data_IF_067426554730
#
_entry.id   IF_067426554730
#
_cell.length_a   1.000
_cell.length_b   1.000
_cell.length_c   1.000
_cell.angle_alpha   90.00
_cell.angle_beta   90.00
_cell.angle_gamma   90.00
#
_symmetry.space_group_name_H-M   'P 1'
#
loop_
_entity.id
_entity.type
_entity.pdbx_description
1 polymer ?
#
# COMPACT_ATOMS: atom_id res chain seq x y z
N UNK A 1 1.35 4.91 -5.39
CA UNK A 1 1.35 5.67 -6.55
C UNK A 1 1.08 7.09 -6.21
N UNK A 2 1.39 8.14 -7.20
CA UNK A 2 0.94 9.41 -7.19
C UNK A 2 -0.17 9.57 -6.60
N UNK A 3 -1.34 9.26 -6.96
CA UNK A 3 -2.81 8.95 -6.27
C UNK A 3 -3.18 8.81 -4.55
N UNK A 4 -2.26 7.81 -4.20
CA UNK A 4 -2.09 6.96 -3.11
C UNK A 4 -1.35 7.98 -1.82
N UNK A 5 -0.21 8.43 -2.72
CA UNK A 5 0.48 9.92 -2.03
C UNK A 5 -0.45 10.87 -1.72
N UNK A 6 -1.59 11.49 -2.49
CA UNK A 6 -2.14 12.74 -2.17
C UNK A 6 -3.47 12.03 -0.85
N UNK A 7 -3.76 10.50 -1.55
CA UNK A 7 -4.38 9.83 -0.84
C UNK A 7 -4.40 9.88 0.91
N UNK A 8 -2.89 9.47 1.12
CA UNK A 8 -2.31 8.81 2.59
C UNK A 8 -2.42 10.57 3.24
N UNK A 9 -1.95 11.85 2.28
CA UNK A 9 -1.92 12.69 2.70
C UNK A 9 -3.30 13.45 3.50
N UNK A 10 -3.68 13.95 2.89
CA UNK A 10 -5.81 13.33 3.44
C UNK A 10 -6.21 12.64 3.97
N UNK A 11 -5.32 11.66 4.60
CA UNK A 11 -5.91 11.10 5.24
C UNK A 11 -5.47 11.32 6.41
N UNK A 12 -4.09 11.31 6.51
CA UNK A 12 -3.41 11.90 8.01
C UNK A 12 -3.79 13.22 8.52
N UNK A 13 -4.28 13.90 7.59
CA UNK A 13 -5.27 15.06 7.81
C UNK A 13 -6.65 15.17 8.66
N UNK A 14 -7.48 14.13 8.48
CA UNK A 14 -8.83 13.86 8.37
C UNK A 14 -9.50 12.70 8.86
N UNK A 15 -8.89 11.86 8.97
CA UNK A 15 -9.43 10.28 9.42
C UNK A 15 -9.86 10.86 10.57
N UNK A 16 -10.83 9.80 10.73
CA UNK A 16 -11.42 9.20 11.77
C UNK A 16 -10.87 7.90 12.68
N UNK A 17 -11.49 7.52 13.50
CA UNK A 17 -10.93 6.77 14.53
C UNK A 17 -11.20 5.40 13.40
N UNK A 18 -12.72 5.47 13.09
CA UNK A 18 -13.09 4.51 12.02
C UNK A 18 -12.50 4.05 10.20
N UNK A 19 -11.44 5.22 10.16
CA UNK A 19 -11.22 5.24 9.08
C UNK A 19 -9.62 4.51 9.58
N UNK A 20 -9.18 5.32 10.82
CA UNK A 20 -7.44 4.16 11.35
C UNK A 20 -8.19 2.46 11.45
N UNK A 21 -9.20 2.78 12.06
CA UNK A 21 -9.35 1.06 12.55
C UNK A 21 -9.41 0.46 11.27
N UNK A 22 -9.90 0.72 10.15
CA UNK A 22 -9.89 0.09 8.69
C UNK A 22 -8.46 -0.21 7.98
N UNK A 23 -7.75 0.62 8.16
CA UNK A 23 -6.55 0.90 7.74
C UNK A 23 -5.79 -0.21 8.60
N UNK A 24 -5.51 -0.30 9.67
CA UNK A 24 -4.84 -1.52 10.52
C UNK A 24 -5.30 -2.71 10.17
N UNK A 25 -6.55 -2.89 9.98
CA UNK A 25 -7.23 -4.28 10.25
C UNK A 25 -6.89 -4.15 8.55
N UNK A 26 -6.68 -3.68 7.17
CA UNK A 26 -5.88 -3.89 6.14
C UNK A 26 -4.65 -4.57 6.57
N UNK A 27 -3.98 -3.67 7.13
CA UNK A 27 -2.39 -3.71 7.22
C UNK A 27 -2.44 -5.31 7.89
N UNK A 28 -2.83 -6.02 9.22
CA UNK A 28 -3.50 -7.03 9.62
C UNK A 28 -3.65 -7.71 8.77
N UNK A 29 -4.29 -7.50 7.82
CA UNK A 29 -4.35 -8.79 6.98
C UNK A 29 -3.65 -9.50 5.72
N UNK A 30 -3.12 -8.40 5.55
CA UNK A 30 -1.60 -8.29 4.47
C UNK A 30 -1.04 -8.81 5.37
N UNK A 31 -0.50 -8.87 6.33
CA UNK A 31 0.78 -9.52 6.96
C UNK A 31 0.13 -11.39 7.05
N UNK A 32 -0.93 -11.55 7.51
CA UNK A 32 -1.41 -12.68 7.71
C UNK A 32 -1.52 -13.06 6.16
N UNK A 33 -1.67 -12.74 5.18
CA UNK A 33 -1.43 -13.25 3.82
C UNK A 33 0.03 -13.20 3.35
N UNK A 34 0.86 -12.95 3.80
CA UNK A 34 2.42 -13.03 4.37
C UNK A 34 2.79 -15.07 3.73
N UNK A 35 2.22 -15.58 4.40
CA UNK A 35 2.09 -16.72 4.53
C UNK A 35 1.49 -17.42 3.48
N UNK A 36 0.41 -16.97 2.66
CA UNK A 36 -0.09 -17.23 1.35
C UNK A 36 0.87 -17.70 0.21
N UNK A 37 -0.10 -17.68 -0.91
CA UNK A 37 0.63 -17.50 -2.12
C UNK A 37 1.08 -16.02 -2.88
N UNK A 38 1.36 -16.05 -4.06
CA UNK A 38 1.88 -14.59 -4.24
C UNK A 38 0.63 -13.90 -4.75
N UNK A 39 -0.04 -14.55 -5.37
CA UNK A 39 -1.37 -13.43 -5.98
C UNK A 39 -2.08 -13.37 -4.58
N UNK A 40 -2.69 -14.10 -3.58
CA UNK A 40 -2.91 -14.00 -2.65
C UNK A 40 -2.50 -12.43 -1.32
N UNK A 41 -1.51 -12.73 -1.84
CA UNK A 41 -0.41 -11.34 -0.85
C UNK A 41 -0.77 -10.42 -1.65
N UNK A 42 -0.70 -10.41 -3.41
CA UNK A 42 -0.93 -9.04 -3.96
C UNK A 42 -2.21 -8.32 -3.84
N UNK A 43 -3.43 -9.23 -3.49
CA UNK A 43 -4.26 -8.92 -3.66
C UNK A 43 -4.42 -8.33 -1.56
N UNK A 44 -4.10 -8.70 -0.81
CA UNK A 44 -4.29 -8.40 0.75
C UNK A 44 -3.28 -6.68 0.32
N UNK A 45 -2.21 -6.76 -0.31
CA UNK A 45 -1.37 -5.74 -0.42
C UNK A 45 -2.44 -4.19 -0.97
N UNK A 46 -2.95 -4.53 -2.55
CA UNK A 46 -3.93 -3.74 -2.98
C UNK A 46 -4.96 -3.30 -2.04
N UNK A 47 -5.32 -4.49 -1.62
CA UNK A 47 -6.83 -4.13 0.31
C UNK A 47 -6.23 -2.85 0.50
N UNK A 48 -4.74 -3.08 1.61
CA UNK A 48 -4.47 -2.06 2.21
C UNK A 48 -4.52 -0.77 1.55
N UNK A 49 -3.86 -0.84 0.14
CA UNK A 49 -3.67 0.46 -0.51
C UNK A 49 -5.33 1.22 -0.74
N UNK A 50 -6.48 0.51 -1.21
CA UNK A 50 -7.45 0.79 -1.20
C UNK A 50 -8.38 1.52 -0.25
N UNK A 51 -8.17 0.17 0.95
CA UNK A 51 -8.55 1.24 2.65
C UNK A 51 -8.09 2.76 2.22
N UNK A 52 -6.80 2.92 2.13
CA UNK A 52 -6.16 3.93 2.59
C UNK A 52 -6.95 5.21 1.45
N UNK A 53 -6.99 4.63 0.17
CA UNK A 53 -7.64 5.54 -0.76
C UNK A 53 -9.16 5.86 -0.57
N UNK A 54 -9.22 4.69 0.51
CA UNK A 54 -10.97 4.99 0.51
C UNK A 54 -11.36 5.97 1.65
N UNK A 55 -10.01 5.98 2.65
CA UNK A 55 -10.28 6.85 4.06
C UNK A 55 -10.49 8.30 3.77
N UNK A 56 -9.24 8.86 2.50
CA UNK A 56 -9.10 9.81 1.65
C UNK A 56 -10.67 10.79 1.66
N UNK A 57 -11.84 10.05 1.88
CA UNK A 57 -13.29 10.68 1.41
C UNK A 57 -13.30 11.17 0.33
N UNK A 58 -12.32 11.10 -0.81
CA UNK A 58 -12.52 11.39 -2.09
C UNK A 58 -12.91 10.17 -3.17
N UNK A 59 -14.31 10.19 -3.40
CA UNK A 59 -14.68 9.45 -4.71
C UNK A 59 -13.97 9.48 -6.11
N UNK A 60 -13.81 10.51 -6.41
CA UNK A 60 -12.75 10.76 -7.41
C UNK A 60 -11.54 9.90 -7.39
N UNK A 61 -10.57 9.94 -6.28
CA UNK A 61 -9.42 9.05 -5.61
C UNK A 61 -10.00 8.06 -5.80
N UNK A 62 -11.18 6.99 -5.14
CA UNK A 62 -11.77 6.03 -4.83
C UNK A 62 -11.81 5.09 -6.60
N UNK A 63 -12.56 6.10 -7.87
CA UNK A 63 -13.19 5.70 -8.61
C UNK A 63 -11.91 5.46 -9.25
N UNK A 64 -10.39 6.37 -9.61
CA UNK A 64 -9.31 6.56 -10.40
C UNK A 64 -8.47 5.05 -9.95
N UNK A 65 -8.44 4.74 -8.60
CA UNK A 65 -7.92 3.87 -8.07
C UNK A 65 -8.39 2.40 -8.50
N UNK A 66 -9.59 2.14 -8.15
CA UNK A 66 -10.81 0.92 -8.91
C UNK A 66 -10.83 0.64 -10.34
N UNK A 67 -10.19 1.54 -11.18
CA UNK A 67 -9.86 1.37 -12.26
C UNK A 67 -9.09 0.80 -12.84
N UNK A 68 -7.96 1.15 -11.77
CA UNK A 68 -6.42 0.94 -12.05
C UNK A 68 -6.06 -0.68 -11.46
N UNK A 69 -7.09 -1.29 -10.56
CA UNK A 69 -6.41 -2.51 -10.32
C UNK A 69 -6.41 -3.51 -10.46
N UNK A 70 -7.11 -3.67 -11.68
CA UNK A 70 -7.54 -5.05 -12.21
C UNK A 70 -5.87 -5.51 -13.14
N UNK A 71 -5.44 -4.30 -14.00
CA UNK A 71 -4.47 -4.15 -14.87
C UNK A 71 -2.81 -3.99 -13.76
N UNK A 72 -3.03 -3.19 -12.56
CA UNK A 72 -1.64 -3.20 -11.40
C UNK A 72 -1.70 -4.28 -10.76
N UNK A 73 -2.94 -5.54 -10.51
CA UNK A 73 -3.16 -6.38 -9.80
C UNK A 73 -1.61 -7.29 -10.70
N UNK A 74 -2.11 -7.88 -11.37
CA UNK A 74 -1.07 -8.83 -12.99
C UNK A 74 0.32 -8.21 -12.91
N UNK A 75 0.65 -7.01 -12.94
CA UNK A 75 1.95 -6.35 -13.13
C UNK A 75 2.91 -6.46 -11.45
N UNK A 76 2.07 -6.41 -10.63
CA UNK A 76 2.54 -6.38 -9.40
C UNK A 76 2.87 -8.54 -8.82
N UNK A 77 1.67 -9.60 -9.51
CA UNK A 77 2.08 -10.26 -9.54
C UNK A 77 3.45 -10.86 -10.20
N UNK A 78 3.66 -10.28 -11.58
CA UNK A 78 4.84 -10.26 -12.25
C UNK A 78 5.72 -9.93 -11.32
N UNK A 79 5.81 -8.69 -11.47
CA UNK A 79 7.04 -8.03 -10.98
C UNK A 79 7.71 -8.71 -9.29
N UNK A 80 6.45 -9.24 -8.75
CA UNK A 80 7.15 -9.93 -7.24
C UNK A 80 7.81 -11.47 -7.58
N UNK A 81 7.32 -11.90 -8.49
CA UNK A 81 7.95 -13.27 -9.16
C UNK A 81 9.18 -13.12 -9.67
N UNK A 82 9.58 -11.75 -10.84
CA UNK A 82 10.43 -11.62 -11.84
C UNK A 82 11.60 -11.33 -10.91
N UNK A 83 11.13 -10.55 -9.37
CA UNK A 83 12.34 -10.02 -9.04
C UNK A 83 12.48 -10.98 -7.48
N UNK A 84 11.76 -12.02 -7.36
CA UNK A 84 11.91 -12.99 -6.14
C UNK A 84 11.71 -12.25 -4.78
N UNK A 85 10.97 -11.23 -5.00
CA UNK A 85 10.46 -10.35 -3.64
C UNK A 85 10.48 -11.13 -2.51
N UNK A 86 9.96 -11.91 -2.40
CA UNK A 86 9.27 -12.99 -1.25
C UNK A 86 10.26 -14.50 -0.82
N UNK A 87 10.94 -14.52 -1.57
CA UNK A 87 11.62 -15.93 -1.28
C UNK A 87 12.47 -15.48 -0.19
N UNK A 88 13.34 -14.41 0.07
CA UNK A 88 14.21 -14.15 1.68
C UNK A 88 12.87 -13.77 2.17
N UNK A 89 12.16 -12.72 1.87
CA UNK A 89 11.08 -11.86 2.95
C UNK A 89 9.66 -11.75 2.41
N UNK A 90 9.05 -13.09 2.97
CA UNK A 90 7.77 -13.37 2.99
C UNK A 90 6.86 -12.55 2.68
N UNK A 91 7.25 -11.78 3.87
CA UNK A 91 6.04 -10.60 4.34
C UNK A 91 6.79 -8.83 3.49
N UNK A 92 7.38 -9.15 2.14
CA UNK A 92 7.70 -8.06 1.76
C UNK A 92 7.45 -6.44 1.95
N UNK A 93 8.18 -5.39 2.15
CA UNK A 93 7.95 -4.21 2.47
C UNK A 93 6.93 -3.93 3.68
N UNK A 94 6.63 -5.23 4.76
CA UNK A 94 6.02 -4.67 5.37
C UNK A 94 6.33 -3.23 6.61
N UNK A 95 7.17 -3.35 7.05
CA UNK A 95 8.36 -2.26 7.59
C UNK A 95 7.58 -0.50 7.04
N UNK A 96 7.88 -0.47 5.45
CA UNK A 96 7.21 0.72 4.61
C UNK A 96 5.85 0.60 4.89
N UNK A 97 4.71 -0.54 4.99
CA UNK A 97 3.32 0.16 5.23
C UNK A 97 3.16 0.29 6.57
N UNK A 98 3.82 -0.36 7.58
CA UNK A 98 3.75 -0.09 8.68
C UNK A 98 3.92 1.34 9.15
N UNK A 99 5.39 2.02 8.27
CA UNK A 99 5.59 2.98 9.27
C UNK A 99 4.18 4.15 8.08
N UNK A 100 3.66 4.06 7.33
CA UNK A 100 2.76 4.32 6.55
C UNK A 100 1.43 5.09 7.33
N UNK A 101 0.92 3.47 8.06
CA UNK A 101 -0.09 3.24 8.71
C UNK A 101 0.35 3.86 9.86
N UNK A 102 1.39 3.91 11.13
CA UNK A 102 1.98 4.81 11.99
C UNK A 102 1.96 6.26 11.72
N UNK A 103 2.19 7.02 10.01
CA UNK A 103 2.13 8.07 9.85
C UNK A 103 0.87 8.68 9.58
N UNK A 104 -0.35 7.79 9.28
CA UNK A 104 -1.63 8.46 9.32
C UNK A 104 -2.16 8.46 10.88
N UNK A 105 -1.63 6.95 11.63
CA UNK A 105 -2.24 7.11 12.87
C UNK A 105 -1.76 8.68 13.91
N UNK A 106 -0.56 9.13 13.66
CA UNK A 106 0.16 10.15 14.34
C UNK A 106 -0.40 11.60 13.65
N UNK A 107 -1.41 11.68 12.45
CA UNK A 107 -1.74 12.72 11.63
C UNK A 107 -0.21 13.52 11.20
N UNK A 108 0.42 13.04 10.75
CA UNK A 108 1.17 13.35 10.17
C UNK A 108 1.57 12.84 8.61
N UNK A 109 1.01 14.01 7.60
CA UNK A 109 0.85 14.02 6.21
C UNK A 109 2.03 14.03 5.27
N UNK A 110 3.47 14.66 6.24
CA UNK A 110 4.05 14.67 5.39
C UNK A 110 5.29 13.21 5.24
N UNK A 111 4.65 12.44 6.48
CA UNK A 111 5.50 11.64 6.47
C UNK A 111 4.64 10.62 6.07
N UNK A 112 3.91 10.22 5.57
CA UNK A 112 3.00 9.37 4.92
C UNK A 112 3.18 9.59 3.57
N UNK A 113 2.87 10.85 3.10
CA UNK A 113 3.31 11.28 1.93
C UNK A 113 4.56 10.74 0.96
N UNK A 114 5.91 11.12 2.29
CA UNK A 114 7.49 10.44 2.23
C UNK A 114 7.27 9.12 2.21
N UNK A 115 6.74 8.17 3.02
CA UNK A 115 6.99 6.41 3.11
C UNK A 115 6.57 6.19 1.84
N UNK A 116 5.25 6.66 1.23
CA UNK A 116 4.72 6.03 -0.54
C UNK A 116 5.46 6.11 -1.36
N UNK A 117 6.54 7.35 -1.17
CA UNK A 117 7.14 8.35 -2.52
C UNK A 117 8.60 7.12 -2.26
N UNK A 118 9.30 6.49 -1.14
CA UNK A 118 10.45 5.57 -1.03
C UNK A 118 10.13 4.64 -1.26
N UNK A 119 8.65 4.08 -0.94
CA UNK A 119 8.55 2.55 -1.45
C UNK A 119 8.45 2.55 -3.03
N UNK A 120 7.73 3.77 -3.55
CA UNK A 120 7.84 3.45 -5.20
C UNK A 120 9.53 3.56 -5.66
N UNK A 121 10.08 4.40 -5.37
CA UNK A 121 11.28 4.36 -5.06
C UNK A 121 12.37 3.14 -5.04
N UNK A 122 12.20 2.75 -4.15
CA UNK A 122 13.01 0.99 -3.86
C UNK A 122 12.45 0.12 -5.33
N UNK A 123 11.08 -0.09 -5.13
CA UNK A 123 10.74 -1.08 -6.05
C UNK A 123 11.28 -0.91 -7.53
N UNK A 124 11.08 0.92 -7.82
CA UNK A 124 12.33 1.27 -9.48
C UNK A 124 13.84 1.02 -8.88
N UNK A 125 14.23 1.04 -8.04
CA UNK A 125 15.65 1.03 -8.30
C UNK A 125 16.34 -0.65 -8.15
N UNK A 126 15.03 -1.44 -7.27
CA UNK A 126 15.32 -2.96 -7.42
C UNK A 126 15.25 -3.46 -9.44
N UNK A 127 14.01 -2.71 -10.17
CA UNK A 127 13.48 -3.11 -11.44
C UNK A 127 15.11 -3.21 -12.91
N UNK A 128 15.52 -1.29 -12.23
CA UNK A 128 16.56 -1.15 -12.62
C UNK A 128 18.14 -1.89 -12.91
N UNK A 129 18.08 -2.66 -11.56
CA UNK A 129 19.40 -3.51 -11.00
C UNK A 129 19.37 -5.36 -11.62
N UNK A 130 18.03 -5.59 -12.03
CA UNK A 130 17.49 -6.74 -13.15
C UNK A 130 18.12 -6.48 -14.51
#
# INVERSE_FOLDING_TARGET
MLIEVEAAQMVAQRRTDDDLAAVEAALAKRRDAAKAGHAEFVDADIALHAAVVAAAHNPVLTALFGEFVPVLRQGLIDLGELLDLRTEDPNHGDEGHALLVEAIARADAEAAGRTLREELRQTLDRLHAV
#
